data_IF_196084442532
#
_entry.id   IF_196084442532
#
_cell.length_a   1.000
_cell.length_b   1.000
_cell.length_c   1.000
_cell.angle_alpha   90.00
_cell.angle_beta   90.00
_cell.angle_gamma   90.00
#
_symmetry.space_group_name_H-M   'P 1'
#
loop_
_entity.id
_entity.type
_entity.pdbx_description
1 polymer ?
#
# COMPACT_ATOMS: atom_id res chain seq x y z
N UNK A 1 -16.36 27.18 3.31
CA UNK A 1 -17.35 27.69 2.46
C UNK A 1 -18.77 26.50 2.34
N UNK A 2 -18.21 25.35 1.14
CA UNK A 2 -19.28 24.42 0.59
C UNK A 2 -19.41 23.75 2.03
N UNK A 3 -18.78 22.97 2.91
CA UNK A 3 -18.79 22.01 3.81
C UNK A 3 -19.71 23.12 5.14
N UNK A 4 -19.46 24.21 5.25
CA UNK A 4 -20.06 25.03 6.07
C UNK A 4 -21.42 24.84 6.05
N UNK A 5 -21.58 25.55 4.78
CA UNK A 5 -23.19 25.42 4.43
C UNK A 5 -23.69 24.18 4.69
N UNK A 6 -22.84 23.10 3.95
CA UNK A 6 -23.33 21.95 4.19
C UNK A 6 -24.22 21.42 5.84
N UNK A 7 -23.04 21.48 6.46
CA UNK A 7 -22.85 21.11 7.92
C UNK A 7 -24.64 22.31 8.54
N UNK A 8 -24.43 23.72 8.15
CA UNK A 8 -25.65 24.62 8.10
C UNK A 8 -27.27 23.93 7.56
N UNK A 9 -27.15 23.60 6.62
CA UNK A 9 -28.27 22.74 5.85
C UNK A 9 -28.81 22.00 6.70
N UNK A 10 -27.93 20.96 6.90
CA UNK A 10 -28.18 19.94 7.92
C UNK A 10 -28.36 19.93 9.36
N UNK A 11 -27.85 20.65 9.71
CA UNK A 11 -27.81 21.41 11.47
C UNK A 11 -27.37 19.99 11.92
N UNK A 12 -25.91 19.62 11.64
CA UNK A 12 -24.83 19.11 11.73
C UNK A 12 -23.67 20.44 12.38
N UNK A 13 -23.22 20.13 13.38
CA UNK A 13 -21.90 20.45 14.31
C UNK A 13 -20.76 20.29 13.21
N UNK A 14 -20.32 21.59 13.12
CA UNK A 14 -18.75 21.44 12.12
C UNK A 14 -17.64 20.40 12.70
N UNK A 15 -18.08 20.57 14.14
CA UNK A 15 -16.76 19.61 14.56
C UNK A 15 -16.88 18.30 14.96
N UNK A 16 -18.26 17.75 14.44
CA UNK A 16 -18.56 16.67 14.12
C UNK A 16 -18.12 15.91 13.18
N UNK A 17 -17.54 16.63 11.71
CA UNK A 17 -17.23 16.36 10.89
C UNK A 17 -15.83 16.15 10.53
N UNK A 18 -15.20 15.42 9.70
CA UNK A 18 -14.32 14.74 9.87
C UNK A 18 -14.18 14.98 8.15
N UNK A 19 -13.04 15.50 7.50
CA UNK A 19 -12.64 15.91 5.69
C UNK A 19 -11.34 14.83 5.74
N UNK A 20 -11.80 13.91 4.77
CA UNK A 20 -11.05 12.90 3.73
C UNK A 20 -10.31 13.37 2.68
N UNK A 21 -9.20 13.46 1.76
CA UNK A 21 -9.12 13.79 0.76
C UNK A 21 -8.05 12.27 0.02
N UNK A 22 -8.44 11.49 -0.96
CA UNK A 22 -7.79 10.60 -0.91
C UNK A 22 -7.49 10.33 -2.76
N UNK A 23 -6.09 10.44 -2.98
CA UNK A 23 -5.61 10.49 -3.94
C UNK A 23 -4.76 8.91 -4.62
N UNK A 24 -5.13 8.04 -5.30
CA UNK A 24 -4.01 7.02 -5.81
C UNK A 24 -3.97 6.70 -7.70
N UNK A 25 -2.52 6.67 -7.72
CA UNK A 25 -2.59 5.86 -9.15
C UNK A 25 -1.90 4.47 -9.18
N UNK A 26 -2.76 4.06 -10.39
CA UNK A 26 -2.67 2.53 -10.28
C UNK A 26 -1.67 2.11 -11.27
N UNK A 27 -1.24 1.11 -11.70
CA UNK A 27 -0.26 0.57 -13.13
C UNK A 27 0.41 -0.98 -12.60
N UNK A 28 0.31 -1.12 -13.75
CA UNK A 28 1.14 -3.15 -13.73
C UNK A 28 2.76 -2.34 -13.90
N UNK A 29 3.51 -3.29 -13.02
CA UNK A 29 4.39 -3.10 -13.15
C UNK A 29 5.25 -3.00 -14.28
N UNK A 30 4.28 -4.62 -15.33
CA UNK A 30 4.75 -5.23 -16.88
C UNK A 30 4.44 -4.75 -17.56
N UNK A 31 3.63 -3.59 -18.08
CA UNK A 31 2.98 -2.96 -18.64
C UNK A 31 3.65 -2.84 -19.83
N UNK A 32 5.01 -2.57 -19.72
CA UNK A 32 5.87 -2.56 -20.72
C UNK A 32 6.24 -3.64 -21.61
N UNK A 33 5.90 -4.70 -20.61
CA UNK A 33 6.65 -6.40 -21.52
C UNK A 33 5.91 -6.93 -22.07
N UNK A 34 3.93 -6.12 -21.66
CA UNK A 34 2.93 -6.64 -22.49
C UNK A 34 2.63 -5.20 -23.87
N UNK A 35 3.78 -4.76 -24.03
CA UNK A 35 3.81 -4.24 -25.45
C UNK A 35 3.18 -2.32 -24.78
N UNK A 36 2.73 -2.22 -23.96
CA UNK A 36 2.44 -0.38 -23.43
C UNK A 36 3.57 0.28 -23.37
N UNK A 37 3.54 0.82 -24.44
CA UNK A 37 4.92 2.06 -24.55
C UNK A 37 4.21 3.13 -24.44
N UNK A 38 3.08 3.39 -24.18
CA UNK A 38 2.49 4.88 -24.07
C UNK A 38 3.20 5.20 -22.36
N UNK A 39 3.78 6.32 -22.29
CA UNK A 39 4.62 7.01 -21.06
C UNK A 39 3.95 8.55 -20.37
N UNK A 40 2.93 8.11 -19.84
CA UNK A 40 2.40 9.50 -19.06
C UNK A 40 3.07 9.99 -18.01
N UNK A 41 3.92 10.65 -17.67
CA UNK A 41 4.16 11.62 -16.65
C UNK A 41 3.70 11.98 -15.88
N UNK A 42 3.46 11.55 -14.63
CA UNK A 42 2.56 12.16 -13.51
C UNK A 42 3.24 12.81 -12.15
N UNK A 43 3.04 14.10 -11.97
CA UNK A 43 3.98 15.15 -11.17
C UNK A 43 3.19 14.47 -9.81
N UNK A 44 3.57 13.53 -8.67
CA UNK A 44 3.32 13.31 -7.02
C UNK A 44 3.59 14.89 -6.58
N UNK A 45 2.38 15.98 -5.91
CA UNK A 45 2.22 16.79 -5.45
C UNK A 45 1.64 16.66 -3.95
N UNK A 46 2.57 16.93 -2.76
CA UNK A 46 1.73 17.04 -1.89
C UNK A 46 0.24 17.39 -1.92
N UNK A 47 -0.57 17.21 -0.91
CA UNK A 47 -2.30 17.25 -0.82
C UNK A 47 -2.50 18.63 -0.42
N UNK A 48 -1.65 18.71 -0.10
CA UNK A 48 -1.85 20.02 0.70
C UNK A 48 -0.90 21.18 -0.10
N UNK A 49 -0.08 21.22 -0.79
CA UNK A 49 0.55 22.45 -1.91
C UNK A 49 -0.39 22.14 -2.73
N UNK A 50 -1.07 21.30 -3.19
CA UNK A 50 -2.05 21.65 -4.18
C UNK A 50 -3.21 22.21 -3.72
N UNK A 51 -3.91 22.19 -2.86
CA UNK A 51 -4.94 22.91 -1.72
C UNK A 51 -4.52 24.45 -1.84
N UNK A 52 -2.98 24.83 -1.43
CA UNK A 52 -2.75 25.50 -1.57
C UNK A 52 -2.57 26.19 -2.87
N UNK A 53 -2.58 25.45 -3.86
CA UNK A 53 -2.51 26.47 -5.26
C UNK A 53 -3.79 26.73 -6.09
N UNK A 54 -4.88 26.75 -5.11
CA UNK A 54 -6.18 26.82 -5.38
C UNK A 54 -6.26 27.78 -4.34
N UNK A 55 -5.49 28.14 -3.25
CA UNK A 55 -6.12 29.07 -2.54
C UNK A 55 -6.95 28.94 -1.21
N UNK A 56 -6.73 27.31 -1.16
CA UNK A 56 -7.24 26.92 -0.51
C UNK A 56 -6.46 26.46 0.88
N UNK A 57 -6.30 26.36 1.90
CA UNK A 57 -5.68 26.79 3.61
C UNK A 57 -6.23 25.14 3.69
N UNK A 58 -5.04 24.62 4.05
CA UNK A 58 -5.58 23.39 4.97
C UNK A 58 -5.10 23.15 6.60
N UNK A 59 -5.83 22.88 7.77
CA UNK A 59 -5.26 23.14 8.93
C UNK A 59 -4.41 23.26 9.31
N UNK A 60 -3.49 22.93 10.05
CA UNK A 60 -2.08 22.92 10.90
C UNK A 60 -2.08 21.68 11.37
N UNK A 61 -3.31 21.74 12.26
CA UNK A 61 -3.63 19.98 12.33
C UNK A 61 -4.43 18.92 11.94
N UNK A 62 -3.72 18.54 10.99
CA UNK A 62 -3.71 17.02 9.98
C UNK A 62 -3.06 15.95 9.56
N UNK A 63 -3.81 14.86 9.50
CA UNK A 63 -2.50 13.50 9.20
C UNK A 63 -3.11 13.36 7.63
N UNK A 64 -1.86 13.73 7.77
CA UNK A 64 -0.82 12.74 6.14
C UNK A 64 -0.40 11.96 6.23
N UNK A 65 -0.42 10.75 5.12
CA UNK A 65 0.20 9.33 5.19
C UNK A 65 -0.24 9.48 3.40
N UNK A 66 1.34 8.67 3.15
CA UNK A 66 1.15 7.95 1.96
C UNK A 66 2.03 6.78 1.74
N UNK A 67 1.55 5.65 0.94
CA UNK A 67 1.49 4.10 0.58
C UNK A 67 1.80 3.56 0.01
N UNK A 68 2.34 2.61 -0.48
CA UNK A 68 1.71 1.69 -2.03
C UNK A 68 1.14 0.51 -0.88
N UNK A 69 0.29 0.11 -2.21
CA UNK A 69 -0.05 -1.66 -2.29
C UNK A 69 0.22 -1.95 -3.58
N UNK A 70 1.20 -3.06 -3.69
CA UNK A 70 1.41 -4.18 -4.44
C UNK A 70 0.23 -5.09 -4.64
N UNK A 71 -0.59 -5.57 -5.70
CA UNK A 71 -0.96 -6.79 -5.31
C UNK A 71 -0.08 -7.68 -6.22
N UNK A 72 0.01 -8.88 -5.85
CA UNK A 72 0.47 -10.07 -6.59
C UNK A 72 -0.33 -11.20 -6.96
N UNK A 73 -0.93 -11.78 -8.00
CA UNK A 73 -2.08 -12.64 -8.16
C UNK A 73 -1.17 -13.78 -7.59
N UNK A 74 -1.69 -14.89 -7.11
CA UNK A 74 -1.23 -16.28 -6.84
C UNK A 74 -1.62 -16.82 -8.33
N UNK A 75 -0.27 -17.37 -9.13
CA UNK A 75 -0.46 -18.25 -10.07
C UNK A 75 0.01 -19.78 -10.25
N UNK A 76 -0.27 -20.70 -11.09
CA UNK A 76 0.07 -21.99 -10.66
C UNK A 76 1.29 -22.44 -10.99
N UNK A 77 1.53 -21.15 -11.53
CA UNK A 77 3.84 -21.57 -11.61
C UNK A 77 4.03 -21.37 -10.16
N UNK A 78 3.39 -20.49 -9.36
CA UNK A 78 3.97 -20.23 -8.13
C UNK A 78 3.82 -21.17 -7.01
N UNK A 79 2.34 -21.67 -7.54
CA UNK A 79 2.22 -22.53 -6.47
C UNK A 79 2.70 -23.98 -6.68
N UNK A 80 3.85 -24.36 -7.61
CA UNK A 80 4.46 -25.32 -8.17
C UNK A 80 6.12 -25.25 -7.46
N UNK A 81 6.18 -23.92 -6.89
CA UNK A 81 7.36 -23.86 -6.33
C UNK A 81 7.82 -24.13 -4.86
N UNK A 82 6.47 -24.19 -4.86
CA UNK A 82 6.78 -24.40 -2.84
C UNK A 82 5.85 -26.07 -2.85
N UNK A 83 6.20 -26.93 -1.83
CA UNK A 83 5.46 -28.15 -1.48
C UNK A 83 4.39 -28.01 -0.65
N UNK A 84 2.93 -28.31 -1.23
CA UNK A 84 1.72 -28.22 -0.84
C UNK A 84 1.34 -29.43 -0.69
N UNK A 85 1.15 -29.87 1.14
CA UNK A 85 0.73 -30.90 1.22
C UNK A 85 -0.81 -30.65 2.00
N UNK A 86 -1.92 -31.18 1.23
CA UNK A 86 -3.31 -30.76 1.29
C UNK A 86 -4.13 -31.70 2.34
N UNK A 87 -3.33 -33.00 2.93
CA UNK A 87 -3.80 -33.28 3.94
C UNK A 87 -2.84 -32.34 5.47
N UNK A 88 -2.36 -31.48 5.17
CA UNK A 88 -2.08 -30.70 6.62
C UNK A 88 -2.83 -29.88 7.07
N UNK A 89 -3.12 -29.51 8.42
CA UNK A 89 -3.82 -28.09 8.68
C UNK A 89 -3.48 -27.17 8.25
N UNK A 90 -2.04 -26.66 7.72
CA UNK A 90 -1.54 -25.11 7.44
C UNK A 90 -0.96 -25.65 5.97
N UNK A 91 -2.03 -26.08 5.15
CA UNK A 91 -1.53 -26.80 3.50
C UNK A 91 -1.12 -25.24 2.97
N UNK A 92 -0.90 -24.26 2.84
CA UNK A 92 -0.44 -23.11 2.11
C UNK A 92 0.55 -22.25 2.79
N UNK A 93 0.93 -22.67 3.94
CA UNK A 93 1.91 -22.43 5.01
C UNK A 93 3.36 -22.22 4.12
N UNK A 94 3.63 -22.96 3.56
CA UNK A 94 5.24 -23.11 2.55
C UNK A 94 5.34 -22.07 1.95
N UNK A 95 4.20 -21.45 1.13
CA UNK A 95 3.91 -20.63 -0.01
C UNK A 95 4.40 -18.82 0.46
N UNK A 96 3.14 -18.55 1.57
CA UNK A 96 3.43 -17.34 2.41
C UNK A 96 4.60 -17.03 3.06
N UNK A 97 5.09 -18.18 3.64
CA UNK A 97 6.49 -18.23 4.21
C UNK A 97 7.81 -18.02 2.88
N UNK A 98 7.37 -18.63 2.15
CA UNK A 98 8.46 -17.93 0.63
C UNK A 98 8.13 -16.89 -0.14
N UNK A 99 7.00 -17.02 0.33
CA UNK A 99 6.37 -15.11 -0.06
C UNK A 99 7.25 -13.76 0.65
N UNK A 100 7.11 -14.30 1.50
CA UNK A 100 7.69 -13.34 2.81
C UNK A 100 9.05 -12.81 3.26
N UNK A 101 9.57 -14.73 2.28
CA UNK A 101 11.34 -14.40 2.77
C UNK A 101 11.76 -13.48 1.46
N UNK A 102 11.55 -13.61 0.24
CA UNK A 102 11.61 -13.06 -0.93
C UNK A 102 11.21 -11.55 -0.97
N UNK A 103 10.10 -11.45 -0.39
CA UNK A 103 9.40 -9.74 0.13
C UNK A 103 10.74 -9.13 0.69
N UNK A 104 10.71 -9.54 2.30
CA UNK A 104 11.78 -9.22 2.90
C UNK A 104 13.12 -8.77 2.08
N UNK A 105 13.61 -9.67 1.82
CA UNK A 105 14.77 -9.96 1.30
C UNK A 105 14.86 -8.43 0.05
N UNK A 106 14.15 -8.89 -0.87
CA UNK A 106 13.67 -7.45 -1.62
C UNK A 106 13.93 -6.10 -1.08
N UNK A 107 12.70 -6.29 -0.46
CA UNK A 107 12.41 -4.40 0.66
C UNK A 107 13.63 -4.43 1.13
N UNK A 108 14.65 -5.40 2.34
CA UNK A 108 15.52 -4.92 2.97
C UNK A 108 16.75 -4.05 1.57
N UNK A 109 16.73 -4.93 0.89
CA UNK A 109 17.88 -4.83 -0.48
C UNK A 109 17.86 -2.93 -0.83
N UNK A 110 16.77 -2.52 -0.92
CA UNK A 110 16.34 -1.50 -1.15
C UNK A 110 15.63 -0.23 -0.67
N UNK A 111 16.21 -0.48 1.11
CA UNK A 111 15.86 0.01 2.22
C UNK A 111 14.49 0.46 2.55
N UNK A 112 13.59 -0.43 2.40
CA UNK A 112 12.15 -0.17 2.32
C UNK A 112 11.50 -1.08 4.08
N UNK A 113 11.81 -0.53 5.05
CA UNK A 113 11.66 -1.22 6.29
C UNK A 113 10.54 -1.23 6.64
N UNK A 114 9.61 -0.63 6.16
CA UNK A 114 7.69 -0.43 7.05
C UNK A 114 7.04 -0.81 5.83
N UNK A 115 6.64 -2.11 5.85
CA UNK A 115 5.86 -2.91 4.85
C UNK A 115 5.36 -3.69 6.17
N UNK A 116 4.02 -4.31 5.23
CA UNK A 116 3.42 -5.37 6.01
C UNK A 116 3.03 -6.60 4.18
N UNK A 117 3.35 -7.43 4.55
CA UNK A 117 2.25 -8.64 3.62
C UNK A 117 1.02 -9.29 4.28
N UNK A 118 0.28 -8.94 3.13
CA UNK A 118 -1.40 -9.55 3.47
C UNK A 118 -1.58 -10.40 2.71
N UNK A 119 -2.03 -11.89 3.23
CA UNK A 119 -2.54 -12.82 2.68
C UNK A 119 -3.78 -13.54 3.27
N UNK A 120 -4.87 -12.96 3.44
CA UNK A 120 -5.92 -13.27 4.34
C UNK A 120 -7.29 -13.13 2.95
N UNK A 121 -7.26 -12.34 1.97
CA UNK A 121 -7.97 -12.28 1.21
C UNK A 121 -9.39 -11.08 1.97
N UNK A 122 -8.71 -9.89 2.56
CA UNK A 122 -9.12 -8.81 2.96
C UNK A 122 -8.31 -7.68 2.27
N UNK A 123 -8.96 -6.46 2.61
CA UNK A 123 -8.79 -5.06 1.53
C UNK A 123 -7.40 -4.36 2.85
N UNK A 124 -6.57 -3.91 2.64
CA UNK A 124 -5.29 -3.40 3.60
C UNK A 124 -5.79 -2.11 3.49
N UNK A 125 -6.30 -1.18 4.44
CA UNK A 125 -6.40 0.10 4.78
C UNK A 125 -5.36 0.63 5.85
N UNK A 126 -4.27 1.30 5.22
CA UNK A 126 -3.10 2.16 6.49
C UNK A 126 -4.25 3.44 7.02
N UNK A 127 -4.16 3.86 7.72
CA UNK A 127 -4.53 4.55 9.16
C UNK A 127 -3.32 5.28 9.51
N UNK A 128 -3.01 6.14 9.93
CA UNK A 128 -2.42 7.01 10.42
C UNK A 128 -3.00 5.90 12.32
N UNK A 129 -2.00 6.02 13.04
CA UNK A 129 -1.89 5.65 14.25
C UNK A 129 -1.01 5.85 15.17
N UNK A 130 -1.26 6.32 16.61
CA UNK A 130 0.26 6.59 17.62
C UNK A 130 0.73 5.09 17.62
N UNK A 131 -0.27 3.85 17.78
CA UNK A 131 0.34 2.62 18.06
C UNK A 131 0.24 1.94 16.97
N UNK A 132 1.34 0.77 16.86
CA UNK A 132 0.73 0.20 15.52
C UNK A 132 0.02 -1.09 15.86
N UNK A 133 -1.21 -0.89 14.84
CA UNK A 133 -2.33 -1.80 15.20
C UNK A 133 -2.58 -2.34 13.97
N UNK A 134 -2.77 -3.91 13.71
CA UNK A 134 -3.85 -4.83 13.09
C UNK A 134 -4.89 -5.18 13.60
N UNK A 135 -5.96 -4.79 12.64
CA UNK A 135 -7.41 -5.24 13.49
C UNK A 135 -7.84 -5.39 11.95
N UNK A 136 -9.29 -6.86 11.96
CA UNK A 136 -9.83 -6.72 10.88
C UNK A 136 -11.10 -6.28 11.48
N UNK A 137 -11.96 -5.04 10.28
CA UNK A 137 -13.02 -4.69 10.23
C UNK A 137 -14.21 -4.88 9.16
N UNK A 138 -14.60 -6.18 9.44
CA UNK A 138 -15.35 -6.70 8.16
C UNK A 138 -14.72 -7.46 7.11
N UNK A 139 -14.78 -6.88 5.79
CA UNK A 139 -13.97 -7.18 4.95
C UNK A 139 -12.16 -6.39 4.93
N UNK A 140 -12.27 -5.39 5.46
CA UNK A 140 -10.87 -4.64 5.72
C UNK A 140 -9.98 -5.26 6.92
N UNK A 141 -8.75 -4.95 6.37
CA UNK A 141 -7.51 -5.38 7.24
C UNK A 141 -7.06 -3.91 7.43
N UNK A 142 -7.39 -3.27 9.07
CA UNK A 142 -6.70 -2.21 8.96
C UNK A 142 -5.36 -2.31 9.37
N UNK A 143 -4.40 -1.34 8.86
CA UNK A 143 -2.97 -1.47 9.48
C UNK A 143 -3.01 0.10 9.74
N UNK A 144 -2.11 0.22 11.28
CA UNK A 144 -2.50 1.75 12.00
C UNK A 144 -0.90 1.68 11.84
N UNK A 145 -0.44 2.87 10.82
CA UNK A 145 1.37 3.33 11.40
C UNK A 145 1.05 4.40 11.91
N UNK A 146 2.82 4.76 12.58
CA UNK A 146 2.91 6.04 12.81
C UNK A 146 4.28 6.36 11.97
N UNK A 147 4.12 7.24 11.09
CA UNK A 147 5.08 7.95 9.92
C UNK A 147 6.11 8.98 10.81
N UNK A 148 6.34 8.88 11.89
CA UNK A 148 6.99 9.74 12.73
C UNK A 148 7.62 8.52 13.96
N UNK A 149 7.75 7.23 14.09
CA UNK A 149 8.35 6.37 14.66
C UNK A 149 9.70 5.90 13.63
N UNK A 150 10.60 4.85 14.52
CA UNK A 150 11.54 4.43 13.40
C UNK A 150 10.86 3.14 12.71
N UNK A 151 11.16 2.08 11.61
CA UNK A 151 10.25 2.00 10.96
C UNK A 151 10.42 0.25 11.91
N UNK A 152 9.37 -0.11 11.86
CA UNK A 152 9.13 -1.52 12.69
C UNK A 152 9.29 -3.07 12.01
N UNK A 153 10.10 -3.13 10.60
CA UNK A 153 10.36 -3.88 9.91
C UNK A 153 9.04 -4.51 9.18
N UNK A 154 8.97 -5.72 8.85
CA UNK A 154 8.24 -6.42 7.83
C UNK A 154 7.43 -6.81 8.67
N UNK A 155 6.13 -6.57 8.52
CA UNK A 155 4.95 -7.47 9.17
C UNK A 155 4.01 -8.14 8.10
N UNK A 156 4.35 -9.78 8.62
CA UNK A 156 3.38 -10.56 7.40
C UNK A 156 1.73 -11.34 7.99
N UNK A 157 1.30 -10.93 7.44
CA UNK A 157 -0.17 -11.64 7.86
C UNK A 157 -1.25 -12.35 6.66
N UNK A 158 -1.82 -14.07 7.10
CA UNK A 158 -1.90 -14.94 6.13
C UNK A 158 -2.57 -15.66 6.87
N UNK A 159 -3.31 -16.59 6.09
CA UNK A 159 -4.51 -17.11 6.23
C UNK A 159 -3.67 -19.02 6.48
N UNK A 160 -3.41 -19.57 7.12
CA UNK A 160 -2.36 -20.66 6.34
C UNK A 160 -2.99 -21.80 6.08
N UNK A 161 -4.23 -21.77 6.42
CA UNK A 161 -5.03 -23.29 5.86
C UNK A 161 -6.02 -22.58 4.42
N UNK A 162 -5.76 -21.65 4.12
CA UNK A 162 -7.04 -20.60 2.65
C UNK A 162 -5.82 -20.13 1.67
N UNK A 163 -6.22 -20.19 0.62
CA UNK A 163 -5.43 -20.06 -0.37
C UNK A 163 -6.00 -18.46 -1.08
N UNK A 164 -5.34 -17.59 -0.77
CA UNK A 164 -6.17 -16.46 -1.54
C UNK A 164 -5.91 -16.36 -2.87
N UNK A 165 -6.16 -15.58 -3.84
CA UNK A 165 -6.51 -14.85 -4.86
C UNK A 165 -5.03 -14.16 -5.56
N UNK A 166 -5.02 -13.39 -4.32
CA UNK A 166 -3.98 -12.39 -4.42
C UNK A 166 -2.97 -12.17 -2.96
N UNK A 167 -1.77 -11.98 -3.17
CA UNK A 167 -0.92 -11.39 -1.75
C UNK A 167 -1.12 -10.15 -1.82
N UNK A 168 -1.11 -9.26 -0.90
CA UNK A 168 -0.80 -7.46 -0.83
C UNK A 168 0.09 -6.89 0.10
N UNK A 169 1.00 -6.50 -0.85
CA UNK A 169 2.37 -5.89 0.16
C UNK A 169 2.34 -4.59 0.10
N UNK A 170 2.12 -3.89 1.38
CA UNK A 170 2.03 -2.53 1.61
C UNK A 170 3.54 -2.06 2.12
N UNK A 171 3.37 -0.74 1.76
CA UNK A 171 4.91 0.06 1.67
C UNK A 171 4.32 1.15 2.31
N UNK A 172 4.89 1.40 3.95
CA UNK A 172 4.23 2.81 4.06
C UNK A 172 5.79 4.17 4.13
N UNK A 173 5.22 5.19 3.75
CA UNK A 173 6.11 6.48 3.28
C UNK A 173 6.86 6.47 4.88
N UNK A 174 8.12 7.21 5.16
CA UNK A 174 8.52 7.28 5.94
C UNK A 174 8.67 9.08 6.18
N UNK A 175 8.85 9.88 7.07
CA UNK A 175 8.78 11.33 6.57
C UNK A 175 9.94 12.13 5.73
N UNK A 176 10.82 11.09 5.66
CA UNK A 176 11.64 11.50 4.51
C UNK A 176 11.28 11.53 3.04
N UNK A 177 10.48 10.24 2.90
CA UNK A 177 9.78 10.29 1.55
C UNK A 177 8.56 10.94 1.75
N UNK A 178 8.09 12.04 2.41
CA UNK A 178 7.06 12.76 2.23
C UNK A 178 7.23 13.90 2.06
N UNK A 179 8.03 14.15 0.97
CA UNK A 179 8.38 15.20 -0.04
C UNK A 179 7.94 15.50 -1.63
N UNK A 180 7.74 16.01 -2.08
CA UNK A 180 7.85 16.48 -3.48
C UNK A 180 8.62 15.40 -4.51
N UNK A 181 9.97 15.46 -3.98
CA UNK A 181 11.44 14.68 -4.67
C UNK A 181 11.18 13.14 -3.04
N UNK A 182 10.55 13.32 -2.25
CA UNK A 182 11.13 11.86 -1.57
C UNK A 182 9.87 10.73 -2.30
N UNK A 183 8.28 11.33 -3.07
CA UNK A 183 7.91 10.41 -3.50
C UNK A 183 8.09 9.83 -4.70
N UNK A 184 9.01 10.35 -5.35
CA UNK A 184 9.54 9.63 -6.44
C UNK A 184 10.52 8.51 -6.20
N UNK A 185 11.29 9.10 -5.16
CA UNK A 185 12.97 7.83 -4.76
C UNK A 185 11.70 6.79 -4.14
N UNK A 186 10.85 6.91 -3.56
CA UNK A 186 10.18 5.95 -3.03
C UNK A 186 9.39 4.58 -3.77
N UNK A 187 8.76 5.65 -4.90
CA UNK A 187 8.21 4.56 -5.79
C UNK A 187 9.06 4.15 -6.61
N UNK A 188 10.35 4.74 -7.13
CA UNK A 188 11.30 3.83 -7.69
C UNK A 188 11.87 2.93 -6.70
N UNK A 189 12.54 2.88 -5.31
CA UNK A 189 12.82 1.82 -4.46
C UNK A 189 11.85 0.57 -4.95
N UNK A 190 10.30 0.78 -4.65
CA UNK A 190 9.33 -0.44 -5.05
C UNK A 190 9.40 -0.75 -6.01
N UNK A 191 9.39 0.10 -7.08
CA UNK A 191 9.62 -0.49 -8.37
C UNK A 191 10.51 -1.45 -8.26
N UNK A 192 12.14 -1.33 -8.07
CA UNK A 192 12.97 -1.80 -7.90
C UNK A 192 12.90 -3.31 -7.17
N UNK A 193 12.28 -3.01 -5.69
CA UNK A 193 12.45 -4.41 -4.80
C UNK A 193 11.41 -5.21 -5.68
N UNK A 194 10.67 -4.69 -6.49
CA UNK A 194 9.18 -5.84 -6.92
C UNK A 194 9.65 -6.16 -8.31
N UNK A 195 10.43 -5.74 -8.84
CA UNK A 195 11.40 -6.16 -9.69
C UNK A 195 12.34 -7.31 -9.71
N UNK A 196 13.33 -6.98 -8.83
CA UNK A 196 13.92 -7.84 -8.08
C UNK A 196 12.91 -9.71 -7.03
N UNK A 197 12.03 -9.26 -6.24
CA UNK A 197 10.74 -9.82 -5.88
C UNK A 197 10.60 -11.02 -7.23
N UNK A 198 10.11 -10.09 -8.20
CA UNK A 198 9.60 -10.48 -9.64
C UNK A 198 10.52 -11.53 -9.87
N UNK A 199 11.84 -11.73 -10.37
CA UNK A 199 12.79 -11.97 -10.89
C UNK A 199 13.13 -13.39 -9.77
N UNK A 200 13.11 -13.32 -8.36
CA UNK A 200 13.48 -14.42 -7.81
C UNK A 200 12.23 -15.43 -7.48
N UNK A 201 11.12 -14.71 -7.59
CA UNK A 201 9.83 -15.54 -7.95
C UNK A 201 9.68 -16.13 -9.47
N UNK A 202 10.64 -15.88 -10.08
CA UNK A 202 10.04 -16.24 -11.78
C UNK A 202 8.81 -16.04 -12.36
N UNK A 203 8.54 -14.92 -12.28
CA UNK A 203 7.32 -13.98 -12.63
C UNK A 203 7.12 -13.80 -13.71
N UNK A 204 6.40 -14.25 -15.00
CA UNK A 204 6.39 -14.31 -16.55
C UNK A 204 5.88 -12.69 -16.93
N UNK A 205 6.32 -11.75 -17.31
CA UNK A 205 6.27 -10.25 -17.19
C UNK A 205 5.23 -10.08 -18.37
N UNK A 206 5.27 -10.74 -19.08
CA UNK A 206 4.24 -11.01 -20.15
C UNK A 206 3.31 -11.87 -20.08
N UNK A 207 2.51 -12.81 -18.97
CA UNK A 207 1.55 -12.99 -18.83
C UNK A 207 1.05 -12.97 -17.32
N UNK A 208 1.74 -12.87 -16.77
CA UNK A 208 1.44 -12.02 -15.36
C UNK A 208 1.37 -10.78 -14.97
N UNK A 209 0.53 -10.42 -13.90
CA UNK A 209 0.63 -9.10 -13.49
C UNK A 209 0.85 -8.99 -12.16
N UNK A 210 1.84 -7.39 -12.05
CA UNK A 210 2.21 -6.69 -10.53
C UNK A 210 1.71 -5.65 -10.20
N UNK A 211 0.43 -5.37 -9.96
CA UNK A 211 -0.42 -3.85 -9.50
C UNK A 211 0.13 -3.24 -8.52
N UNK A 212 0.98 -2.05 -8.97
CA UNK A 212 1.19 -1.37 -8.05
C UNK A 212 0.32 0.04 -8.03
N UNK A 213 -0.37 0.29 -6.52
CA UNK A 213 -0.91 1.28 -6.43
C UNK A 213 -0.78 1.98 -5.27
N UNK A 214 0.00 3.48 -5.57
CA UNK A 214 0.45 4.47 -4.74
C UNK A 214 -1.17 5.24 -3.73
N UNK A 215 -0.73 5.47 -2.89
CA UNK A 215 -2.09 6.18 -2.20
C UNK A 215 -1.10 7.25 -1.45
N UNK A 216 -1.80 8.47 -1.60
CA UNK A 216 -2.17 9.93 -0.74
C UNK A 216 -2.93 9.69 0.01
N UNK A 217 -3.19 10.11 1.36
CA UNK A 217 -4.19 10.35 1.98
C UNK A 217 -3.88 11.82 3.02
N UNK A 218 -4.63 12.75 3.11
CA UNK A 218 -4.86 13.89 3.86
C UNK A 218 -6.51 13.72 4.74
N UNK A 219 -6.32 13.98 6.07
CA UNK A 219 -7.32 14.15 6.55
C UNK A 219 -7.31 14.92 7.64
N UNK A 220 -8.88 15.68 8.40
CA UNK A 220 -8.53 16.99 9.39
C UNK A 220 -10.18 16.70 9.75
N UNK A 221 -10.12 17.36 11.11
CA UNK A 221 -11.55 17.26 12.07
C UNK A 221 -11.85 18.98 11.61
N UNK A 222 -12.67 19.34 10.49
CA UNK A 222 -13.50 20.77 10.60
C UNK A 222 -13.87 22.04 11.55
#
# INVERSE_FOLDING_TARGET
>A
QVVERFCEKIKLDKSDMRLRDHQHLTYDLFAKNKGCTITQAHKLREIDKRYASQKVTVPSHHSAMNYAVVTLNISNELLQQVEIDSHSKDPYNPLYMYLTDVFTMAAKRYNLNNGALIANGLVPIVRYSIHEIVSRVGELQMLGYNPEQSPCGIVSKWSAGELTDNVQLVFVATPENNSGHGFGRFLNQIEQAMQLMAAELEIEPTKEEMVIRFHQHLAYNY
#
